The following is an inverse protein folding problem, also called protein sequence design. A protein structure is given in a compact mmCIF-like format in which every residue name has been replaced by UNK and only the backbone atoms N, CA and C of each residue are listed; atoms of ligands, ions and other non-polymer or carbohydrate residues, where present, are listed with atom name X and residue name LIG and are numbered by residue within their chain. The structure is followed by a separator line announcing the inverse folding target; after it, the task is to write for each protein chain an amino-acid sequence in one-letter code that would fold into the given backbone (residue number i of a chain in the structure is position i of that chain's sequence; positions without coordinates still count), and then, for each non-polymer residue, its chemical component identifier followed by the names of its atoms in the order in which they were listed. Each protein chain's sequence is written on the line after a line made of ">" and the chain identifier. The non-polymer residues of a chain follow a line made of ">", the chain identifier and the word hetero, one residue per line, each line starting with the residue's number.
data_IF_711622009915
#
_entry.id   IF_711622009915
#
_cell.length_a   1.000
_cell.length_b   1.000
_cell.length_c   1.000
_cell.angle_alpha   90.00
_cell.angle_beta   90.00
_cell.angle_gamma   90.00
#
_symmetry.space_group_name_H-M   'P 1'
#
loop_
_entity.id
_entity.type
_entity.pdbx_description
1 polymer ?
#
# COMPACT_ATOMS: atom_id res chain seq x y z
N UNK A 1 3.43 -36.92 -17.12
CA UNK A 1 2.37 -36.13 -16.22
C UNK A 1 2.92 -34.28 -16.73
N UNK A 2 2.20 -34.01 -17.53
CA UNK A 2 2.22 -32.53 -17.88
C UNK A 2 2.25 -31.59 -16.11
N UNK A 3 3.26 -30.86 -16.03
CA UNK A 3 3.15 -30.17 -15.01
C UNK A 3 2.58 -29.13 -15.27
N UNK A 4 1.07 -28.94 -14.73
CA UNK A 4 0.61 -27.82 -14.53
C UNK A 4 1.29 -26.41 -14.51
N UNK A 5 1.00 -25.63 -15.29
CA UNK A 5 1.63 -24.09 -15.12
C UNK A 5 1.13 -23.70 -13.96
N UNK A 6 1.63 -23.14 -13.13
CA UNK A 6 1.09 -22.52 -12.00
C UNK A 6 0.59 -21.22 -12.42
N UNK A 7 -0.66 -21.15 -11.79
CA UNK A 7 -1.56 -19.79 -11.99
C UNK A 7 -1.32 -18.92 -11.14
N UNK A 8 -0.66 -17.49 -11.77
CA UNK A 8 -0.96 -16.25 -11.13
C UNK A 8 -2.18 -15.16 -11.91
N UNK A 9 -2.36 -14.93 -10.69
CA UNK A 9 -3.84 -13.68 -11.06
C UNK A 9 -3.06 -12.14 -9.99
N UNK A 10 -2.80 -11.47 -11.23
CA UNK A 10 -2.33 -10.15 -10.61
C UNK A 10 -3.70 -9.35 -10.44
N UNK A 11 -4.36 -8.65 -9.71
CA UNK A 11 -5.06 -7.84 -9.46
C UNK A 11 -4.84 -6.46 -8.69
N UNK A 12 -5.14 -5.97 -9.31
CA UNK A 12 -4.55 -4.24 -9.42
C UNK A 12 -4.90 -2.97 -10.65
N UNK A 13 -4.94 -2.04 -10.63
CA UNK A 13 -4.59 -0.96 -11.42
C UNK A 13 -3.80 -1.13 -12.48
N UNK A 14 -4.02 -0.53 -13.91
CA UNK A 14 -3.21 -0.33 -14.99
C UNK A 14 -2.35 0.56 -15.00
N UNK A 15 -1.52 0.65 -14.47
CA UNK A 15 -0.51 1.20 -13.88
C UNK A 15 1.49 0.65 -14.04
N UNK A 16 2.16 1.20 -13.46
CA UNK A 16 3.37 1.30 -13.85
C UNK A 16 4.17 0.01 -12.93
N UNK A 17 3.52 0.19 -11.75
CA UNK A 17 3.20 -0.67 -10.92
C UNK A 17 3.38 -2.39 -11.33
N UNK A 18 1.91 -2.04 -11.83
CA UNK A 18 1.36 -3.25 -12.63
C UNK A 18 2.19 -3.83 -13.39
N UNK A 19 2.66 -2.68 -14.51
CA UNK A 19 4.00 -3.27 -15.44
C UNK A 19 4.87 -3.86 -15.10
N UNK A 20 5.90 -3.39 -13.64
CA UNK A 20 6.63 -4.02 -13.18
C UNK A 20 6.21 -5.15 -12.76
N UNK A 21 5.19 -5.64 -12.29
CA UNK A 21 5.05 -7.05 -11.99
C UNK A 21 5.25 -7.88 -13.36
N UNK A 22 4.53 -7.66 -14.20
CA UNK A 22 4.17 -8.33 -15.51
C UNK A 22 5.99 -8.80 -16.01
N UNK A 23 6.91 -7.33 -15.97
CA UNK A 23 8.20 -7.67 -16.13
C UNK A 23 9.18 -8.45 -15.30
N UNK A 24 8.89 -8.66 -14.24
CA UNK A 24 9.52 -9.75 -13.16
C UNK A 24 8.99 -10.96 -13.58
N UNK A 25 7.64 -11.32 -13.85
CA UNK A 25 6.71 -12.49 -13.59
C UNK A 25 6.78 -13.02 -15.00
N UNK A 26 6.79 -12.08 -15.66
CA UNK A 26 6.63 -12.72 -17.44
C UNK A 26 7.52 -13.26 -18.15
N UNK A 27 9.02 -13.53 -17.38
CA UNK A 27 9.75 -14.45 -17.85
C UNK A 27 9.95 -15.87 -17.33
N UNK A 28 9.12 -16.02 -16.48
CA UNK A 28 8.52 -17.33 -16.33
C UNK A 28 7.98 -18.04 -16.90
N UNK A 29 7.68 -19.64 -16.43
CA UNK A 29 6.44 -20.03 -17.56
C UNK A 29 4.85 -20.12 -16.45
N UNK A 30 4.50 -18.82 -15.84
CA UNK A 30 3.31 -18.52 -15.74
C UNK A 30 1.99 -18.79 -16.37
N UNK A 31 1.01 -19.01 -15.72
CA UNK A 31 -0.50 -18.41 -16.84
C UNK A 31 -1.10 -17.27 -15.62
N UNK A 32 -0.53 -16.22 -16.26
CA UNK A 32 -0.99 -14.96 -15.54
C UNK A 32 -2.35 -14.29 -16.04
N UNK A 33 -3.03 -13.95 -15.37
CA UNK A 33 -4.25 -13.50 -15.50
C UNK A 33 -4.24 -12.11 -14.79
N UNK A 34 -5.01 -11.26 -15.36
CA UNK A 34 -4.66 -9.89 -15.30
C UNK A 34 -6.24 -9.69 -14.70
N UNK A 35 -6.20 -9.09 -13.62
CA UNK A 35 -7.88 -8.51 -13.20
C UNK A 35 -7.45 -6.83 -12.68
N UNK A 36 -8.23 -6.43 -13.62
CA UNK A 36 -8.09 -4.98 -13.68
C UNK A 36 -8.88 -4.19 -13.10
N UNK A 37 -8.21 -3.63 -11.99
CA UNK A 37 -9.47 -2.94 -11.03
C UNK A 37 -9.08 -1.21 -11.50
N UNK A 38 -10.90 -1.10 -11.35
CA UNK A 38 -11.09 0.38 -12.54
C UNK A 38 -11.00 0.94 -13.97
N UNK A 39 -10.61 -0.62 -14.16
CA UNK A 39 -11.12 0.02 -15.79
C UNK A 39 -10.39 0.68 -16.82
N UNK A 40 -9.44 1.35 -16.75
CA UNK A 40 -8.58 2.40 -17.65
C UNK A 40 -7.37 1.79 -18.32
N UNK A 41 -7.18 1.58 -19.32
CA UNK A 41 -6.01 0.59 -19.99
C UNK A 41 -4.60 2.03 -20.08
N UNK A 42 -3.81 1.47 -19.74
CA UNK A 42 -2.67 2.52 -19.72
C UNK A 42 -1.29 1.86 -20.29
N UNK A 43 -0.89 0.94 -19.58
CA UNK A 43 0.58 0.80 -20.13
C UNK A 43 0.44 -1.22 -19.61
N UNK A 44 0.11 -1.83 -18.31
CA UNK A 44 0.09 -3.22 -17.85
C UNK A 44 -0.15 -3.89 -18.96
N UNK A 45 -1.39 -3.73 -19.41
CA UNK A 45 -2.46 -4.16 -20.14
C UNK A 45 -2.10 -4.28 -21.70
N UNK A 46 -0.80 -3.39 -22.06
CA UNK A 46 -0.06 -3.34 -23.44
C UNK A 46 1.34 -4.05 -23.50
N UNK A 47 1.52 -4.62 -22.47
CA UNK A 47 3.11 -5.63 -22.43
C UNK A 47 2.55 -6.67 -22.58
N UNK A 48 3.77 -7.05 -23.43
CA UNK A 48 4.02 -8.60 -23.96
C UNK A 48 3.98 -9.69 -23.34
N UNK A 49 3.94 -9.43 -21.98
CA UNK A 49 3.66 -10.29 -20.95
C UNK A 49 2.51 -10.52 -20.52
N UNK A 50 1.44 -9.59 -21.08
CA UNK A 50 0.01 -10.01 -20.13
C UNK A 50 -1.06 -10.09 -21.41
N UNK A 51 -1.04 -11.71 -21.60
CA UNK A 51 -1.57 -12.43 -22.67
C UNK A 51 -3.05 -12.35 -22.19
N UNK A 52 -3.38 -12.33 -21.14
CA UNK A 52 -5.28 -12.65 -20.63
C UNK A 52 -5.51 -11.30 -19.59
N UNK A 53 -6.22 -10.50 -19.50
CA UNK A 53 -6.66 -9.84 -18.54
C UNK A 53 -8.37 -9.23 -18.54
N UNK A 54 -9.18 -9.15 -17.32
CA UNK A 54 -10.59 -9.21 -17.31
C UNK A 54 -10.92 -7.74 -16.38
N UNK A 55 -11.69 -7.08 -17.13
CA UNK A 55 -11.90 -5.89 -16.10
C UNK A 55 -13.12 -6.06 -15.31
N UNK A 56 -12.42 -5.33 -14.10
CA UNK A 56 -13.05 -5.56 -12.86
C UNK A 56 -13.32 -4.30 -12.15
N UNK A 57 -14.75 -3.89 -12.30
CA UNK A 57 -14.43 -2.29 -12.22
C UNK A 57 -14.56 -2.06 -10.85
N UNK A 58 -15.30 -3.04 -9.68
CA UNK A 58 -15.35 -3.05 -8.29
C UNK A 58 -14.79 -3.89 -7.69
N UNK A 59 -14.77 -4.23 -6.53
CA UNK A 59 -13.46 -5.41 -5.49
C UNK A 59 -14.71 -6.39 -6.01
N UNK A 60 -16.17 -6.43 -5.76
CA UNK A 60 -16.82 -6.95 -5.75
C UNK A 60 -17.13 -7.89 -7.24
N UNK A 61 -16.71 -7.11 -8.06
CA UNK A 61 -16.69 -8.09 -9.69
C UNK A 61 -15.38 -9.05 -9.55
N UNK A 62 -14.26 -8.69 -9.05
CA UNK A 62 -13.33 -9.24 -8.79
C UNK A 62 -13.34 -10.39 -8.15
N UNK A 63 -13.97 -10.41 -6.85
CA UNK A 63 -14.35 -11.18 -6.61
C UNK A 63 -15.50 -12.02 -6.82
N UNK A 64 -16.45 -12.08 -6.78
CA UNK A 64 -17.15 -12.79 -8.05
C UNK A 64 -16.42 -13.74 -9.10
N UNK A 65 -15.58 -12.90 -9.95
CA UNK A 65 -14.88 -13.92 -11.03
C UNK A 65 -13.59 -14.74 -10.54
N UNK A 66 -13.40 -14.50 -9.24
CA UNK A 66 -12.35 -15.08 -8.84
C UNK A 66 -13.11 -16.17 -8.37
N UNK A 67 -14.40 -16.24 -7.77
CA UNK A 67 -15.41 -17.10 -7.22
C UNK A 67 -15.78 -18.43 -8.31
N UNK A 68 -16.02 -17.71 -9.44
CA UNK A 68 -16.85 -18.29 -10.68
C UNK A 68 -15.69 -19.36 -11.64
N UNK A 69 -14.53 -19.02 -11.33
CA UNK A 69 -13.20 -19.26 -12.28
C UNK A 69 -11.94 -20.50 -11.42
N UNK A 70 -11.70 -20.39 -10.02
CA UNK A 70 -11.03 -20.79 -9.40
C UNK A 70 -11.61 -21.96 -8.09
N UNK A 71 -11.60 -23.01 -8.42
CA UNK A 71 -12.06 -23.72 -7.46
C UNK A 71 -11.11 -24.86 -7.22
N UNK A 72 -9.97 -25.15 -7.30
CA UNK A 72 -8.80 -26.56 -7.21
C UNK A 72 -8.70 -25.98 -6.17
N UNK A 73 -8.85 -26.85 -5.51
CA UNK A 73 -7.71 -26.52 -3.77
C UNK A 73 -6.34 -27.58 -3.69
N UNK A 74 -6.29 -28.33 -4.49
CA UNK A 74 -4.54 -28.82 -4.70
C UNK A 74 -3.92 -27.94 -5.49
N UNK A 75 -3.75 -27.07 -6.71
CA UNK A 75 -3.26 -26.41 -7.44
C UNK A 75 -4.09 -24.90 -6.86
N UNK A 76 -4.13 -24.31 -6.14
CA UNK A 76 -4.05 -23.32 -5.62
C UNK A 76 -3.25 -21.91 -6.79
N UNK A 77 -4.09 -21.01 -6.90
CA UNK A 77 -3.84 -19.88 -8.03
C UNK A 77 -3.07 -19.13 -7.01
N UNK A 78 -2.38 -18.50 -7.07
CA UNK A 78 -1.06 -17.27 -6.72
C UNK A 78 -2.07 -16.01 -6.89
N UNK A 79 -2.27 -15.35 -6.09
CA UNK A 79 -2.97 -13.78 -6.34
C UNK A 79 -2.00 -12.75 -5.58
N UNK A 80 -1.60 -11.60 -6.65
CA UNK A 80 -0.65 -11.05 -6.17
C UNK A 80 -1.47 -9.52 -6.71
N UNK A 81 -1.47 -8.59 -5.25
CA UNK A 81 -2.06 -7.01 -5.66
C UNK A 81 -1.48 -6.25 -5.51
N UNK A 82 -1.32 -4.99 -6.46
CA UNK A 82 -0.84 -4.11 -6.89
C UNK A 82 -1.41 -2.54 -5.94
N UNK A 83 -2.39 -2.66 -5.23
CA UNK A 83 -3.05 -1.88 -4.98
C UNK A 83 -3.73 -2.02 -3.62
N UNK A 84 -3.50 -0.64 -2.30
CA UNK A 84 -4.22 -0.85 -1.41
C UNK A 84 -5.12 -1.54 -0.64
N UNK A 85 -6.32 -1.08 -1.46
CA UNK A 85 -7.61 -1.28 -1.30
C UNK A 85 -7.65 -3.15 -1.71
N UNK A 86 -7.41 -3.24 -2.78
CA UNK A 86 -7.03 -4.78 -2.89
C UNK A 86 -6.26 -5.50 -1.91
N UNK A 87 -5.65 -5.29 -1.71
CA UNK A 87 -4.87 -5.75 -0.80
C UNK A 87 -5.81 -5.69 0.69
N UNK A 88 -6.43 -4.92 1.37
CA UNK A 88 -6.90 -4.98 2.31
C UNK A 88 -8.47 -5.66 1.85
N UNK A 89 -9.03 -5.79 0.63
CA UNK A 89 -10.22 -6.34 0.66
C UNK A 89 -9.95 -7.85 0.81
N UNK A 90 -8.67 -8.44 -0.21
CA UNK A 90 -7.92 -9.71 0.21
C UNK A 90 -7.89 -10.50 1.69
N UNK A 91 -7.25 -9.34 2.45
CA UNK A 91 -7.23 -9.84 3.51
C UNK A 91 -8.10 -9.97 4.41
N UNK A 92 -9.17 -9.18 4.44
CA UNK A 92 -10.47 -9.20 4.96
C UNK A 92 -11.27 -10.36 4.62
N UNK A 93 -11.11 -11.07 3.41
CA UNK A 93 -11.72 -11.97 2.77
C UNK A 93 -10.73 -13.50 2.63
N UNK A 94 -9.87 -13.15 3.56
CA UNK A 94 -8.66 -14.33 3.44
C UNK A 94 -9.34 -16.06 3.81
N UNK A 95 -10.22 -15.85 4.99
CA UNK A 95 -10.17 -17.00 5.29
C UNK A 95 -11.42 -17.89 4.22
N UNK A 96 -11.97 -16.85 3.30
CA UNK A 96 -12.89 -17.19 2.46
C UNK A 96 -11.91 -17.66 0.86
N UNK A 97 -11.00 -17.34 0.93
CA UNK A 97 -10.19 -17.40 -0.38
C UNK A 97 -9.16 -18.26 -0.35
N UNK A 98 -8.34 -18.61 0.79
CA UNK A 98 -7.46 -19.22 1.08
C UNK A 98 -7.73 -20.82 1.20
N UNK A 99 -8.76 -21.32 1.18
CA UNK A 99 -8.87 -22.68 0.47
C UNK A 99 -8.44 -22.77 -1.22
N UNK A 100 -8.77 -21.69 -1.91
CA UNK A 100 -8.67 -22.20 -3.79
C UNK A 100 -7.22 -21.13 -3.83
N UNK A 101 -7.07 -20.04 -3.05
CA UNK A 101 -6.09 -18.94 -3.48
C UNK A 101 -4.77 -19.09 -2.07
N UNK A 102 -3.30 -19.05 -3.01
CA UNK A 102 -2.13 -18.62 -2.16
C UNK A 102 -2.10 -16.88 -1.89
N UNK A 103 -2.86 -16.00 -1.35
CA UNK A 103 -2.54 -14.54 -0.92
C UNK A 103 -1.61 -14.28 0.03
N UNK A 104 -1.01 -12.97 -0.46
CA UNK A 104 -0.43 -12.13 0.53
C UNK A 104 -1.43 -11.57 1.73
N UNK A 105 -0.97 -11.84 2.94
CA UNK A 105 -2.15 -11.23 3.84
C UNK A 105 -1.03 -11.21 5.47
N UNK A 106 -1.74 -11.33 6.20
CA UNK A 106 -1.49 -11.09 7.72
C UNK A 106 -1.87 -12.67 8.13
N UNK A 107 -1.52 -12.84 9.39
CA UNK A 107 -2.44 -14.00 10.08
C UNK A 107 -3.41 -13.42 10.99
N UNK A 108 -3.92 -12.68 10.54
CA UNK A 108 -5.22 -12.28 11.23
C UNK A 108 -5.82 -10.99 10.55
N UNK A 109 -6.99 -11.66 9.59
CA UNK A 109 -7.64 -10.54 8.95
C UNK A 109 -8.54 -9.30 9.14
N UNK A 110 -8.00 -8.51 8.29
CA UNK A 110 -8.10 -6.86 8.76
C UNK A 110 -7.07 -6.17 9.27
N UNK A 111 -5.80 -7.02 9.13
CA UNK A 111 -4.63 -6.42 10.06
C UNK A 111 -4.25 -5.16 8.85
N UNK A 112 -4.00 -5.69 7.91
CA UNK A 112 -3.24 -5.00 6.48
C UNK A 112 -4.39 -3.54 6.52
N UNK A 113 -5.83 -3.65 6.80
CA UNK A 113 -6.12 -2.41 7.00
C UNK A 113 -6.14 -1.13 7.82
N UNK A 114 -5.68 -2.34 9.39
CA UNK A 114 -5.09 -1.40 10.52
C UNK A 114 -3.83 -0.81 10.35
N UNK A 115 -2.86 -1.73 9.65
CA UNK A 115 -1.83 -0.91 9.73
C UNK A 115 -1.48 -0.40 8.61
N UNK A 116 -2.49 0.31 7.70
CA UNK A 116 -2.45 1.19 6.84
C UNK A 116 -3.21 2.26 7.54
N UNK A 117 -3.91 2.18 8.87
CA UNK A 117 -4.11 3.50 9.12
C UNK A 117 -3.22 4.01 10.15
N UNK A 118 -2.69 5.37 9.45
CA UNK A 118 -1.68 5.82 10.07
C UNK A 118 -1.42 6.14 10.93
N UNK A 119 -2.32 6.71 11.87
CA UNK A 119 -2.81 6.56 13.54
C UNK A 119 -2.10 5.15 14.31
N UNK A 120 -2.89 3.71 13.79
CA UNK A 120 -2.31 2.95 14.13
C UNK A 120 -0.63 2.24 14.06
N UNK A 121 -0.71 2.30 12.68
CA UNK A 121 0.80 2.42 12.56
C UNK A 121 1.91 2.74 13.50
N UNK A 122 1.61 4.17 13.62
CA UNK A 122 2.60 4.91 14.59
C UNK A 122 2.33 4.42 15.97
N UNK A 123 1.19 4.17 16.27
CA UNK A 123 0.99 3.53 17.86
C UNK A 123 1.67 2.26 17.93
N UNK A 124 1.08 1.39 16.98
CA UNK A 124 2.14 -0.19 16.78
C UNK A 124 3.43 0.08 16.88
N UNK A 125 4.02 1.29 16.17
CA UNK A 125 5.81 1.46 15.58
C UNK A 125 6.40 1.62 17.43
N UNK A 126 5.16 2.78 18.24
CA UNK A 126 5.88 3.31 19.34
C UNK A 126 5.67 1.79 20.33
N UNK A 127 4.53 1.22 20.49
CA UNK A 127 5.21 0.05 21.24
C UNK A 127 5.86 -0.86 21.02
N UNK A 128 6.36 -1.20 19.88
CA UNK A 128 7.77 -2.20 19.56
C UNK A 128 9.02 -1.53 19.92
N UNK A 129 8.98 -0.01 20.31
CA UNK A 129 9.84 0.48 20.60
C UNK A 129 10.67 1.48 19.57
N UNK A 130 9.83 1.81 18.29
CA UNK A 130 10.39 2.36 17.35
C UNK A 130 10.46 4.15 17.76
N UNK A 131 11.66 4.74 17.42
CA UNK A 131 11.40 6.35 17.00
C UNK A 131 10.17 6.96 16.34
N UNK A 132 9.42 7.60 17.39
CA UNK A 132 8.16 7.83 16.48
C UNK A 132 8.14 9.33 16.86
N UNK A 133 8.00 10.09 15.53
CA UNK A 133 7.85 11.69 16.23
C UNK A 133 6.44 12.02 16.68
N UNK A 134 6.38 13.06 17.98
CA UNK A 134 5.38 13.31 18.44
C UNK A 134 4.35 13.17 17.84
N UNK A 135 3.23 12.62 17.66
CA UNK A 135 1.94 13.07 17.19
C UNK A 135 0.82 12.94 17.87
N UNK A 136 -0.40 13.80 17.48
CA UNK A 136 -1.91 13.55 18.22
C UNK A 136 -2.72 13.58 16.85
N UNK A 137 -4.00 12.23 17.71
CA UNK A 137 -5.04 12.40 16.20
C UNK A 137 -5.67 13.11 16.53
N UNK A 138 -6.55 14.10 15.78
CA UNK A 138 -7.23 15.01 16.12
C UNK A 138 -8.62 14.84 14.62
N UNK A 139 -9.63 15.46 15.49
CA UNK A 139 -10.93 15.80 15.17
C UNK A 139 -11.55 17.67 14.69
N UNK A 140 -12.11 18.01 13.68
CA UNK A 140 -12.19 18.96 13.55
C UNK A 140 -12.13 20.32 14.55
N UNK A 141 -12.61 19.97 15.38
CA UNK A 141 -13.30 20.13 17.16
C UNK A 141 -12.11 20.21 17.83
N UNK A 142 -11.19 19.73 17.80
CA UNK A 142 -10.00 18.99 18.65
C UNK A 142 -8.96 20.37 19.22
N UNK A 143 -8.77 20.55 20.60
CA UNK A 143 -7.84 21.04 20.93
C UNK A 143 -6.68 21.29 20.63
N UNK A 144 -6.15 22.51 19.94
CA UNK A 144 -4.69 22.50 19.21
C UNK A 144 -3.91 23.29 20.03
N UNK A 145 -3.91 23.78 20.72
CA UNK A 145 -2.73 24.68 21.56
C UNK A 145 -1.66 24.08 22.17
N UNK A 146 -1.54 22.97 22.46
CA UNK A 146 -0.30 22.51 22.84
C UNK A 146 0.64 21.88 21.52
N UNK A 147 -0.12 22.35 19.81
CA UNK A 147 0.78 21.55 19.06
C UNK A 147 1.88 22.11 19.24
N UNK A 148 2.93 21.42 18.86
CA UNK A 148 4.82 22.23 18.65
C UNK A 148 4.60 22.42 16.86
N UNK A 149 5.39 23.61 16.42
CA UNK A 149 5.52 23.60 15.12
C UNK A 149 7.18 23.97 14.83
N UNK A 150 7.08 23.72 13.55
CA UNK A 150 6.53 23.17 12.82
C UNK A 150 5.97 22.09 12.77
N UNK A 151 4.52 22.17 12.17
CA UNK A 151 4.02 20.20 12.38
C UNK A 151 3.33 19.88 11.27
N UNK A 152 3.32 18.48 10.77
CA UNK A 152 2.68 17.94 9.83
C UNK A 152 1.20 17.86 10.13
N UNK A 153 0.41 17.89 8.98
CA UNK A 153 -1.40 17.86 8.97
C UNK A 153 -1.25 16.49 8.28
N UNK A 154 -1.59 15.68 8.33
CA UNK A 154 -2.00 14.39 7.61
C UNK A 154 -3.17 13.80 7.82
N UNK A 155 -3.99 13.37 6.64
CA UNK A 155 -5.27 12.44 6.75
C UNK A 155 -4.85 11.25 7.19
N UNK A 156 -6.05 10.89 8.59
CA UNK A 156 -5.99 9.23 8.90
C UNK A 156 -5.80 8.25 7.82
N UNK A 157 -6.96 8.47 7.00
CA UNK A 157 -6.92 7.65 5.85
C UNK A 157 -6.66 8.36 4.68
N UNK A 158 -6.14 7.46 3.44
CA UNK A 158 -6.49 7.60 2.45
C UNK A 158 -7.43 7.04 1.74
N UNK A 159 -8.85 8.40 1.46
CA UNK A 159 -10.11 7.63 0.55
C UNK A 159 -9.61 7.73 -0.61
N UNK A 160 -9.79 6.93 -1.55
CA UNK A 160 -9.49 7.12 -2.85
C UNK A 160 -11.07 7.94 -3.22
N UNK A 161 -10.81 8.95 -3.93
CA UNK A 161 -12.25 10.00 -4.36
C UNK A 161 -11.80 11.28 -4.01
N UNK A 162 -13.08 12.27 -5.11
CA UNK A 162 -12.40 13.67 -5.00
C UNK A 162 -12.13 14.63 -4.19
N UNK A 163 -11.51 14.53 -2.78
CA UNK A 163 -11.56 15.05 -1.82
C UNK A 163 -10.95 15.31 -0.48
N UNK A 164 -9.41 14.40 -1.10
CA UNK A 164 -8.33 14.54 -0.57
C UNK A 164 -7.56 15.38 -0.89
N UNK A 165 -7.38 16.58 -1.15
CA UNK A 165 -6.85 17.74 -1.94
C UNK A 165 -4.96 17.82 -1.69
N UNK A 166 -4.90 16.75 -0.26
CA UNK A 166 -3.39 16.60 0.35
C UNK A 166 -3.02 15.26 0.49
N UNK A 167 -1.95 14.88 0.80
CA UNK A 167 -1.19 13.89 1.12
C UNK A 167 -0.81 14.34 2.72
N UNK A 168 -0.09 15.73 2.80
CA UNK A 168 0.08 16.11 4.53
C UNK A 168 0.65 17.47 3.79
N UNK A 169 0.65 18.39 4.94
CA UNK A 169 0.76 19.96 4.65
C UNK A 169 1.34 20.38 5.78
N UNK A 170 2.50 20.99 5.76
CA UNK A 170 3.47 21.28 6.82
C UNK A 170 2.74 22.43 7.42
N UNK A 171 2.97 22.94 8.62
CA UNK A 171 2.26 24.18 8.95
C UNK A 171 3.10 24.71 9.90
N UNK A 172 3.64 26.02 9.71
CA UNK A 172 5.02 26.63 10.27
C UNK A 172 4.25 27.04 11.53
N UNK A 173 3.33 27.22 11.64
CA UNK A 173 2.90 27.98 12.75
C UNK A 173 1.17 27.66 13.11
N UNK A 174 0.69 28.81 13.83
CA UNK A 174 -1.15 28.54 14.67
C UNK A 174 -2.03 28.72 13.56
N UNK A 175 -1.26 29.73 13.06
CA UNK A 175 -2.01 30.81 11.73
C UNK A 175 -1.99 29.95 10.36
N UNK A 176 -0.84 29.24 10.33
CA UNK A 176 -1.16 28.74 8.95
C UNK A 176 -2.03 27.02 9.28
N UNK A 177 -1.88 26.80 10.34
CA UNK A 177 -2.54 25.27 10.57
C UNK A 177 -4.49 25.55 10.71
N UNK A 178 -4.64 26.97 11.27
CA UNK A 178 -5.76 27.22 11.63
C UNK A 178 -6.29 27.58 9.81
N UNK A 179 -5.24 27.79 9.11
CA UNK A 179 -6.17 28.05 7.46
C UNK A 179 -5.97 27.03 6.75
N UNK A 180 -5.14 26.07 6.85
CA UNK A 180 -5.15 24.58 6.28
C UNK A 180 -6.78 23.55 6.58
N UNK A 181 -6.85 24.15 8.06
CA UNK A 181 -8.21 23.06 8.88
C UNK A 181 -9.29 23.59 8.35
N UNK A 182 -9.21 24.64 7.87
CA UNK A 182 -11.24 25.30 6.86
C UNK A 182 -10.86 24.64 5.67
N UNK A 183 -10.53 23.52 5.61
CA UNK A 183 -10.44 23.27 4.25
C UNK A 183 -10.53 21.32 4.72
N UNK A 184 -10.26 21.15 5.63
CA UNK A 184 -10.60 19.74 5.83
C UNK A 184 -11.81 19.60 6.38
N UNK A 185 -12.64 18.38 6.03
CA UNK A 185 -13.61 17.91 6.62
C UNK A 185 -14.29 18.16 7.95
N UNK A 186 -14.88 18.24 8.64
CA UNK A 186 -15.41 18.05 9.87
C UNK A 186 -15.59 16.94 10.24
N UNK A 187 -16.06 15.80 9.07
CA UNK A 187 -15.87 14.75 9.37
C UNK A 187 -14.71 13.91 9.59
N UNK A 188 -13.72 14.05 9.21
CA UNK A 188 -12.69 13.69 8.77
C UNK A 188 -12.28 13.77 10.32
N UNK A 189 -11.00 12.75 10.61
CA UNK A 189 -9.95 12.43 11.30
C UNK A 189 -8.61 12.93 10.90
N UNK A 190 -7.52 13.49 11.69
CA UNK A 190 -6.23 13.76 10.99
C UNK A 190 -5.35 13.70 12.07
N UNK A 191 -4.12 13.83 11.57
CA UNK A 191 -2.78 13.55 12.56
C UNK A 191 -2.35 14.89 12.65
N UNK A 192 -1.86 15.50 13.78
CA UNK A 192 -1.10 16.39 14.01
C UNK A 192 0.27 16.01 14.23
N UNK A 193 1.25 15.96 13.70
CA UNK A 193 2.92 15.16 13.80
C UNK A 193 3.68 16.45 13.83
N UNK A 194 5.00 16.24 14.48
CA UNK A 194 6.42 16.71 14.95
C UNK A 194 6.73 16.87 13.50
N UNK A 195 7.19 17.92 12.68
CA UNK A 195 7.49 18.22 11.60
C UNK A 195 9.03 17.72 11.97
N UNK A 196 9.40 16.76 11.09
CA UNK A 196 11.01 16.71 11.17
C UNK A 196 11.69 16.71 9.85
N UNK A 197 12.59 17.56 9.63
CA UNK A 197 13.10 17.59 8.08
C UNK A 197 13.92 16.49 7.51
N UNK A 198 13.71 16.14 6.62
CA UNK A 198 14.41 14.78 6.00
C UNK A 198 15.52 15.18 5.41
N UNK A 199 16.87 14.25 5.27
CA UNK A 199 17.56 14.46 4.66
C UNK A 199 17.39 13.29 3.80
N UNK A 200 16.94 11.75 4.14
CA UNK A 200 16.41 11.05 2.83
C UNK A 200 15.46 10.62 3.59
N UNK A 201 14.90 9.60 2.67
CA UNK A 201 13.58 8.45 2.67
C UNK A 201 14.27 7.37 2.36
N UNK A 202 14.92 6.27 2.99
CA UNK A 202 15.17 4.71 3.33
C UNK A 202 13.57 3.83 3.14
N UNK A 203 13.28 3.24 2.17
CA UNK A 203 12.40 2.11 2.27
C UNK A 203 12.53 0.90 1.60
N UNK A 204 12.49 -0.05 2.82
CA UNK A 204 13.20 -1.54 2.82
C UNK A 204 11.96 -2.25 2.13
N UNK A 205 12.31 -3.28 1.16
CA UNK A 205 11.43 -4.05 0.81
C UNK A 205 12.19 -5.76 1.36
N UNK A 206 10.94 -6.44 1.33
CA UNK A 206 11.36 -7.59 2.20
C UNK A 206 9.71 -8.27 2.01
N UNK A 207 10.20 -9.58 2.69
CA UNK A 207 8.45 -10.73 2.70
C UNK A 207 8.93 -11.33 4.21
N UNK A 208 7.92 -11.55 4.52
CA UNK A 208 8.09 -12.43 5.71
C UNK A 208 7.16 -13.70 5.12
N UNK A 209 7.79 -15.24 5.12
CA UNK A 209 6.97 -16.40 4.81
C UNK A 209 5.99 -16.83 6.43
N UNK A 210 5.19 -17.63 6.10
CA UNK A 210 4.39 -18.36 7.27
C UNK A 210 4.92 -18.76 8.50
N UNK A 211 5.97 -19.73 7.69
CA UNK A 211 6.90 -20.21 8.96
C UNK A 211 8.20 -19.20 9.64
N UNK A 212 7.68 -18.16 9.48
CA UNK A 212 8.27 -16.99 10.43
C UNK A 212 9.37 -16.36 9.89
N UNK A 213 10.14 -16.64 8.62
CA UNK A 213 11.73 -16.40 7.83
C UNK A 213 10.97 -14.97 7.40
N UNK A 214 12.40 -14.37 7.17
CA UNK A 214 11.80 -13.18 6.61
C UNK A 214 13.05 -12.89 5.60
N UNK A 215 12.98 -12.10 4.43
CA UNK A 215 13.80 -12.29 3.58
C UNK A 215 13.98 -10.53 2.80
N UNK A 216 14.83 -10.13 3.19
CA UNK A 216 15.53 -8.28 2.67
C UNK A 216 15.25 -8.58 1.59
N UNK A 217 14.85 -7.89 0.64
CA UNK A 217 15.25 -7.85 -0.84
C UNK A 217 16.04 -6.69 -1.39
N UNK A 218 15.75 -5.81 -0.44
CA UNK A 218 16.66 -4.45 -0.75
C UNK A 218 16.46 -3.40 0.15
N UNK A 219 17.13 -2.59 -0.18
CA UNK A 219 17.03 -0.59 0.48
C UNK A 219 16.65 0.50 -0.82
N UNK A 220 15.46 1.07 -0.93
CA UNK A 220 15.93 2.08 -2.20
C UNK A 220 15.98 3.28 -0.97
N UNK A 221 16.82 4.48 -1.53
CA UNK A 221 16.48 5.73 -0.64
C UNK A 221 16.40 6.76 -2.12
N UNK A 222 15.31 7.46 -1.23
CA UNK A 222 14.89 8.29 -2.22
C UNK A 222 15.35 9.97 -1.98
N UNK A 223 16.60 10.28 -3.09
CA UNK A 223 16.96 11.25 -3.07
C UNK A 223 16.22 12.82 -3.39
N UNK A 224 15.15 12.76 -4.27
CA UNK A 224 14.31 13.57 -4.69
C UNK A 224 12.70 13.16 -4.57
N UNK A 225 12.50 14.43 -4.17
CA UNK A 225 11.01 14.21 -3.87
C UNK A 225 10.30 15.86 -5.00
N UNK A 226 8.92 15.22 -5.06
CA UNK A 226 8.32 16.21 -5.61
C UNK A 226 7.52 17.39 -4.37
N UNK A 227 7.08 18.50 -4.91
CA UNK A 227 6.30 19.17 -4.44
C UNK A 227 5.25 18.55 -3.07
N UNK A 228 4.47 17.63 -3.62
CA UNK A 228 3.57 16.75 -2.91
C UNK A 228 4.35 15.99 -2.06
N UNK A 229 5.80 15.99 -1.88
CA UNK A 229 6.32 14.78 -0.88
C UNK A 229 6.54 13.45 -1.60
N UNK A 230 6.08 13.27 -2.77
CA UNK A 230 6.47 11.98 -2.98
C UNK A 230 8.12 11.97 -3.75
N UNK A 231 7.93 10.44 -3.46
CA UNK A 231 9.38 10.60 -4.25
C UNK A 231 9.51 10.24 -5.43
N UNK A 232 10.46 11.70 -6.86
CA UNK A 232 10.61 10.97 -7.84
C UNK A 232 11.67 10.93 -8.18
N UNK A 233 12.40 10.45 -7.29
CA UNK A 233 14.00 9.29 -7.62
C UNK A 233 14.20 8.93 -6.55
N UNK A 234 14.55 7.91 -6.61
CA UNK A 234 15.29 6.90 -5.64
C UNK A 234 16.36 5.85 -6.45
N UNK A 235 17.60 5.38 -4.94
CA UNK A 235 18.88 4.78 -5.73
C UNK A 235 19.00 3.31 -5.08
N UNK A 236 18.79 2.25 -5.55
CA UNK A 236 18.87 0.94 -4.89
C UNK A 236 19.79 0.55 -4.63
N UNK A 237 20.08 0.97 -2.83
CA UNK A 237 21.02 0.65 -2.79
C UNK A 237 22.07 -0.66 -3.05
N UNK A 238 23.41 -0.86 -3.34
CA UNK A 238 23.89 -2.62 -3.59
C UNK A 238 24.22 -3.11 -1.79
N UNK A 239 24.14 -2.44 -0.91
CA UNK A 239 24.22 -3.29 0.27
C UNK A 239 23.42 -2.47 1.59
N UNK A 240 22.94 -3.33 2.28
CA UNK A 240 22.17 -2.75 3.50
C UNK A 240 22.59 -1.89 4.28
N UNK A 241 22.49 -0.34 4.72
CA UNK A 241 23.10 0.42 5.24
C UNK A 241 23.14 0.04 6.47
N UNK A 242 23.70 0.16 7.49
CA UNK A 242 24.37 -0.12 8.71
C UNK A 242 23.37 0.30 9.62
N UNK A 243 22.39 1.40 9.23
CA UNK A 243 21.14 1.85 9.83
C UNK A 243 19.98 1.00 10.44
N UNK A 244 19.91 0.16 9.24
CA UNK A 244 19.13 -0.86 8.75
C UNK A 244 19.37 -1.99 9.95
N UNK A 245 20.07 -2.75 10.65
CA UNK A 245 20.08 -4.05 11.17
C UNK A 245 19.45 -3.76 12.53
#
# INVERSE_FOLDING_TARGET
>A
MTLSMTKVIIWGVDDYNTLGLFRALGKYNLDITFLVFQGIRHCATLSKYCKKYVETPTLEDGMKFLCDNYHDTRNKAIIIDSNDLIAEFLDRNSNKLSNYFIIPGTSSPGLIAKLNDKAEMTRIADEIGFDVPPSMVCKWNSNIDDVEYPCLLKPTHQTLGKYNEFKFKICKNRRTLKRVLRFVRKESSFILQRYIPKESVALVYGCRTLDGRTYLAGVLEKDRFCDNGDGSHGILMPDFPSYIN
#
